data_IF_966067219822
#
_entry.id   IF_966067219822
#
_cell.length_a   1.000
_cell.length_b   1.000
_cell.length_c   1.000
_cell.angle_alpha   90.00
_cell.angle_beta   90.00
_cell.angle_gamma   90.00
#
_symmetry.space_group_name_H-M   'P 1'
#
loop_
_entity.id
_entity.type
_entity.pdbx_description
1 polymer ?
#
# COMPACT_ATOMS: atom_id res chain seq x y z
N UNK A 1 -23.17 -6.48 19.62
CA UNK A 1 -24.44 -7.92 19.56
C UNK A 1 -24.06 -8.39 18.03
N UNK A 2 -23.70 -9.41 17.93
CA UNK A 2 -24.23 -10.28 16.52
C UNK A 2 -25.07 -9.93 15.75
N UNK A 3 -24.80 -9.54 14.97
CA UNK A 3 -26.66 -9.09 13.60
C UNK A 3 -26.59 -10.24 12.83
N UNK A 4 -27.75 -10.99 13.05
CA UNK A 4 -28.00 -12.22 12.04
C UNK A 4 -29.12 -11.52 10.99
N UNK A 5 -28.85 -11.25 9.99
CA UNK A 5 -29.89 -11.05 8.97
C UNK A 5 -30.06 -12.15 8.02
N UNK A 6 -31.45 -12.43 8.26
CA UNK A 6 -31.74 -13.30 7.05
C UNK A 6 -33.09 -12.49 5.97
N UNK A 7 -31.99 -12.57 5.50
CA UNK A 7 -32.74 -12.07 3.67
C UNK A 7 -33.37 -13.26 2.64
N UNK A 8 -35.07 -12.93 2.51
CA UNK A 8 -35.65 -13.17 1.42
C UNK A 8 -35.85 -15.41 1.26
N UNK A 9 -37.01 -15.27 1.52
CA UNK A 9 -37.21 -17.23 1.30
C UNK A 9 -36.41 -17.81 -0.03
N UNK A 10 -36.36 -16.77 -0.87
CA UNK A 10 -35.45 -17.23 -2.13
C UNK A 10 -34.23 -16.77 -2.52
N UNK A 11 -33.59 -16.45 -1.24
CA UNK A 11 -31.74 -16.16 -1.76
C UNK A 11 -31.47 -16.64 -0.36
N UNK A 12 -30.84 -17.80 -0.24
CA UNK A 12 -30.72 -18.24 1.06
C UNK A 12 -29.48 -17.62 1.53
N UNK A 13 -28.76 -16.75 1.44
CA UNK A 13 -27.61 -15.68 2.52
C UNK A 13 -28.00 -15.42 3.52
N UNK A 14 -27.07 -16.09 4.19
CA UNK A 14 -27.22 -15.94 5.80
C UNK A 14 -25.51 -15.39 5.77
N UNK A 15 -26.10 -13.79 6.20
CA UNK A 15 -25.01 -12.53 6.73
C UNK A 15 -24.90 -12.72 8.60
N UNK A 16 -23.89 -13.15 8.86
CA UNK A 16 -23.38 -12.83 10.12
C UNK A 16 -22.66 -11.53 10.49
N UNK A 17 -22.79 -10.92 10.98
CA UNK A 17 -21.31 -9.72 11.14
C UNK A 17 -21.68 -9.16 12.72
N UNK A 18 -20.18 -9.20 12.97
CA UNK A 18 -19.53 -8.65 13.98
C UNK A 18 -19.79 -9.95 15.53
N UNK A 19 -19.91 -10.81 15.23
CA UNK A 19 -18.93 -12.51 15.95
C UNK A 19 -17.99 -12.58 15.99
N UNK A 20 -17.20 -12.45 16.51
CA UNK A 20 -15.59 -12.67 16.62
C UNK A 20 -15.59 -14.21 17.76
N UNK A 21 -16.08 -14.70 18.45
CA UNK A 21 -16.42 -16.38 18.07
C UNK A 21 -16.75 -16.76 17.39
N UNK A 22 -17.30 -16.44 16.31
CA UNK A 22 -17.78 -17.16 14.96
C UNK A 22 -16.72 -17.50 14.37
N UNK A 23 -15.97 -18.89 14.32
CA UNK A 23 -14.71 -19.71 13.25
C UNK A 23 -15.68 -20.12 12.27
N UNK A 24 -15.62 -19.64 11.05
CA UNK A 24 -15.89 -19.74 9.73
C UNK A 24 -15.08 -20.53 8.75
N UNK A 25 -14.00 -20.70 9.65
CA UNK A 25 -13.12 -21.70 9.03
C UNK A 25 -13.65 -22.70 7.88
N UNK A 26 -13.95 -23.74 8.93
CA UNK A 26 -14.83 -25.08 8.58
C UNK A 26 -15.86 -24.88 6.69
N UNK A 27 -17.01 -23.83 7.07
CA UNK A 27 -17.22 -23.79 5.99
C UNK A 27 -16.76 -23.02 4.48
N UNK A 28 -15.22 -21.79 4.66
CA UNK A 28 -14.66 -21.99 4.13
C UNK A 28 -13.81 -22.49 3.23
N UNK A 29 -13.29 -23.52 4.18
CA UNK A 29 -12.24 -24.86 3.98
C UNK A 29 -13.05 -26.11 2.44
N UNK A 30 -14.76 -26.33 3.01
CA UNK A 30 -15.22 -26.76 2.56
C UNK A 30 -15.45 -25.95 1.15
N UNK A 31 -16.35 -24.74 1.00
CA UNK A 31 -16.58 -23.87 -0.39
C UNK A 31 -15.21 -23.41 -0.99
N UNK A 32 -14.37 -23.97 -0.44
CA UNK A 32 -12.75 -23.70 -1.32
C UNK A 32 -12.60 -25.47 -2.02
N UNK A 33 -13.37 -26.58 -1.19
CA UNK A 33 -12.74 -27.51 -1.95
C UNK A 33 -14.01 -28.15 -2.60
N UNK A 34 -14.58 -27.15 -2.78
CA UNK A 34 -16.03 -27.54 -3.72
C UNK A 34 -16.03 -26.63 -4.65
N UNK A 35 -14.79 -25.75 -5.06
CA UNK A 35 -14.71 -24.85 -5.83
C UNK A 35 -15.85 -23.84 -6.09
N UNK A 36 -16.97 -23.47 -4.88
CA UNK A 36 -17.59 -22.36 -4.64
C UNK A 36 -17.62 -21.15 -5.63
N UNK A 37 -18.43 -20.83 -6.48
CA UNK A 37 -18.41 -19.48 -7.23
C UNK A 37 -17.81 -18.30 -6.16
N UNK A 38 -16.77 -17.23 -6.46
CA UNK A 38 -16.47 -15.96 -6.02
C UNK A 38 -17.44 -15.28 -4.87
N UNK A 39 -18.61 -14.87 -5.43
CA UNK A 39 -19.64 -14.55 -4.73
C UNK A 39 -20.17 -15.38 -3.98
N UNK A 40 -20.14 -16.73 -3.23
CA UNK A 40 -20.62 -17.07 -2.36
C UNK A 40 -19.05 -17.16 -1.30
N UNK A 41 -17.92 -17.16 -1.58
CA UNK A 41 -17.33 -16.87 -1.01
C UNK A 41 -17.40 -15.51 -0.11
N UNK A 42 -16.97 -14.44 -1.29
CA UNK A 42 -17.32 -13.31 -0.52
C UNK A 42 -18.68 -12.65 0.22
N UNK A 43 -19.70 -13.42 0.33
CA UNK A 43 -20.95 -13.74 1.36
C UNK A 43 -20.55 -14.19 2.61
N UNK A 44 -19.61 -14.94 2.71
CA UNK A 44 -19.16 -15.83 3.96
C UNK A 44 -18.55 -14.61 4.81
N UNK A 45 -18.69 -14.65 6.46
CA UNK A 45 -18.12 -13.83 6.85
C UNK A 45 -16.85 -14.46 7.58
N UNK A 46 -15.51 -13.57 7.45
CA UNK A 46 -14.23 -14.40 7.21
C UNK A 46 -14.12 -14.69 9.34
N UNK A 47 -13.54 -15.63 9.42
CA UNK A 47 -13.11 -16.06 10.62
C UNK A 47 -12.65 -14.88 12.13
N UNK A 48 -13.44 -14.65 13.21
CA UNK A 48 -13.20 -13.75 13.90
C UNK A 48 -13.59 -12.18 13.40
N UNK A 49 -14.14 -11.50 12.61
CA UNK A 49 -14.73 -11.04 11.96
C UNK A 49 -15.40 -9.78 13.23
N UNK A 50 -15.03 -8.60 13.63
CA UNK A 50 -15.96 -7.33 13.99
C UNK A 50 -16.04 -6.22 13.48
N UNK A 51 -16.81 -5.55 13.82
CA UNK A 51 -17.27 -4.15 13.74
C UNK A 51 -15.90 -3.32 14.26
N UNK A 52 -15.50 -2.36 13.73
CA UNK A 52 -14.47 -1.33 14.47
C UNK A 52 -15.03 -0.73 15.70
N UNK A 53 -14.01 -0.87 16.79
CA UNK A 53 -14.47 -0.36 17.88
C UNK A 53 -13.07 0.32 18.51
N UNK A 54 -12.83 1.18 19.34
CA UNK A 54 -11.77 1.39 19.83
C UNK A 54 -11.63 0.98 21.63
N UNK A 55 -10.44 0.44 21.85
CA UNK A 55 -9.73 -0.30 21.46
C UNK A 55 -10.40 -1.43 20.78
N UNK A 56 -9.82 -2.17 19.94
CA UNK A 56 -9.95 -3.12 19.45
C UNK A 56 -10.62 -4.25 19.87
N UNK A 57 -11.17 -5.09 20.04
CA UNK A 57 -11.98 -6.32 20.69
C UNK A 57 -10.50 -7.15 20.73
N UNK A 58 -10.36 -8.28 21.84
CA UNK A 58 -9.35 -9.13 22.11
C UNK A 58 -9.70 -10.17 20.63
N UNK A 59 -8.81 -10.59 20.02
CA UNK A 59 -9.15 -11.84 19.02
C UNK A 59 -9.87 -11.36 17.99
N UNK A 60 -10.45 -10.51 17.64
CA UNK A 60 -10.48 -9.47 16.49
C UNK A 60 -9.45 -9.77 15.44
N UNK A 61 -9.36 -10.66 14.07
CA UNK A 61 -8.25 -10.43 13.35
C UNK A 61 -9.03 -9.61 11.98
N UNK A 62 -10.57 -9.16 11.91
CA UNK A 62 -10.97 -9.35 10.50
C UNK A 62 -11.83 -7.92 10.90
N UNK A 63 -11.71 -6.35 10.63
CA UNK A 63 -12.33 -5.54 11.28
C UNK A 63 -13.47 -4.78 10.05
N UNK A 64 -14.21 -4.66 10.17
CA UNK A 64 -14.94 -3.77 9.26
C UNK A 64 -15.34 -2.49 9.73
N UNK A 65 -14.47 -1.28 9.28
CA UNK A 65 -14.85 0.26 9.43
C UNK A 65 -14.09 1.09 9.05
N UNK A 66 -13.33 2.19 9.65
CA UNK A 66 -12.52 2.85 9.09
C UNK A 66 -11.78 3.23 10.28
N UNK A 67 -10.16 3.30 9.92
CA UNK A 67 -9.30 3.25 10.88
C UNK A 67 -8.32 4.71 10.84
N UNK A 68 -8.35 5.53 11.59
CA UNK A 68 -7.87 6.74 12.04
C UNK A 68 -6.58 5.92 12.78
N UNK A 69 -5.67 6.28 12.08
CA UNK A 69 -3.71 6.10 12.64
C UNK A 69 -3.07 7.69 13.04
N UNK A 70 -3.48 8.90 12.93
CA UNK A 70 -3.24 9.63 13.54
C UNK A 70 -3.07 9.24 14.64
N UNK A 71 -4.30 8.89 15.43
CA UNK A 71 -4.16 8.42 17.24
C UNK A 71 -3.99 6.72 16.74
N UNK A 72 -2.76 6.31 16.53
CA UNK A 72 -2.52 4.77 16.69
C UNK A 72 -2.70 4.50 17.98
N UNK A 73 -3.71 3.24 18.28
CA UNK A 73 -3.83 2.44 19.16
C UNK A 73 -2.98 0.97 18.79
N UNK A 74 -2.08 0.45 20.13
CA UNK A 74 -1.96 -1.14 19.98
C UNK A 74 -2.74 -1.95 20.11
N UNK A 75 -3.75 -1.91 19.97
CA UNK A 75 -4.79 -3.03 19.58
C UNK A 75 -5.05 -3.09 18.15
N UNK A 76 -4.27 -2.15 17.61
CA UNK A 76 -3.94 -2.35 15.19
C UNK A 76 -3.24 -3.56 15.32
N UNK A 77 -2.58 -3.57 16.06
CA UNK A 77 -1.58 -4.69 15.66
C UNK A 77 -2.42 -5.93 15.56
N UNK A 78 -3.07 -6.84 16.43
CA UNK A 78 -3.70 -7.46 15.84
C UNK A 78 -4.18 -7.95 14.95
N UNK A 79 -4.92 -6.88 13.92
CA UNK A 79 -5.41 -6.72 12.81
C UNK A 79 -4.82 -7.33 11.68
N UNK A 80 -5.56 -8.50 11.02
CA UNK A 80 -4.86 -9.19 10.09
C UNK A 80 -5.61 -8.47 8.77
N UNK A 81 -6.35 -8.09 8.73
CA UNK A 81 -7.66 -7.63 7.50
C UNK A 81 -8.37 -6.34 7.66
N UNK A 82 -8.72 -5.81 7.13
CA UNK A 82 -9.51 -4.30 7.44
C UNK A 82 -10.51 -4.19 6.25
N UNK A 83 -11.92 -4.10 6.26
CA UNK A 83 -12.51 -3.87 5.44
C UNK A 83 -13.25 -2.56 5.20
N UNK A 84 -12.83 -2.03 4.60
CA UNK A 84 -13.28 -0.22 4.65
C UNK A 84 -11.96 0.64 4.35
N UNK A 85 -11.89 1.89 5.38
CA UNK A 85 -10.61 2.72 4.25
C UNK A 85 -9.64 3.08 5.70
N UNK A 86 -8.59 2.94 5.50
CA UNK A 86 -7.22 3.69 6.48
C UNK A 86 -6.79 4.76 6.08
N UNK A 87 -7.19 6.14 7.17
CA UNK A 87 -6.72 7.59 7.18
C UNK A 87 -5.78 7.76 7.84
N UNK A 88 -4.67 8.65 7.09
CA UNK A 88 -3.12 9.64 7.77
C UNK A 88 -3.26 10.68 7.58
N UNK A 89 -4.05 11.56 8.34
CA UNK A 89 -4.34 13.07 7.86
C UNK A 89 -4.18 13.63 9.12
N UNK A 90 -3.20 14.80 8.83
CA UNK A 90 -2.85 15.83 9.82
C UNK A 90 -2.01 15.42 11.27
N UNK A 91 -1.25 14.63 10.56
CA UNK A 91 -0.13 14.08 11.85
C UNK A 91 1.01 14.22 11.88
N UNK A 92 1.69 14.24 12.50
CA UNK A 92 3.22 14.51 12.83
C UNK A 92 4.02 13.11 12.93
N UNK A 93 3.73 12.27 12.47
CA UNK A 93 4.54 11.15 12.52
C UNK A 93 5.47 11.75 11.28
N UNK A 94 6.77 10.47 11.22
CA UNK A 94 7.64 10.87 10.27
C UNK A 94 7.33 9.87 8.93
N UNK A 95 7.07 8.45 9.67
CA UNK A 95 6.49 7.33 8.52
C UNK A 95 5.10 6.79 8.91
N UNK A 96 4.64 6.24 7.89
CA UNK A 96 3.52 5.48 8.30
C UNK A 96 2.99 4.55 9.59
N UNK A 97 2.19 4.74 9.98
CA UNK A 97 2.23 3.48 10.79
C UNK A 97 2.00 2.00 10.35
N UNK A 98 3.11 0.94 10.91
CA UNK A 98 3.17 -0.18 10.75
C UNK A 98 2.24 -1.11 12.07
N UNK A 99 0.63 -1.41 11.45
CA UNK A 99 0.11 -2.91 11.85
C UNK A 99 0.62 -4.30 11.50
N UNK A 100 0.91 -4.30 12.98
CA UNK A 100 2.27 -5.49 13.00
C UNK A 100 2.00 -6.85 12.51
N UNK A 101 0.61 -7.20 12.26
CA UNK A 101 -0.10 -8.11 11.70
C UNK A 101 -0.89 -8.30 10.29
N UNK A 102 -0.93 -6.46 10.23
CA UNK A 102 -2.04 -6.33 8.74
C UNK A 102 -1.21 -6.77 7.38
N UNK A 103 -2.31 -7.50 6.46
CA UNK A 103 -1.66 -8.70 5.55
C UNK A 103 -2.56 -7.97 4.62
N UNK A 104 -4.03 -7.03 4.61
CA UNK A 104 -5.14 -6.98 3.69
C UNK A 104 -5.94 -5.43 3.82
N UNK A 105 -6.07 -4.66 2.44
CA UNK A 105 -6.93 -3.98 2.89
C UNK A 105 -8.15 -4.59 2.00
N UNK A 106 -9.69 -4.14 2.39
CA UNK A 106 -10.47 -4.34 0.85
C UNK A 106 -11.34 -3.83 0.75
N UNK A 107 -11.72 -3.23 0.12
CA UNK A 107 -12.74 -1.84 -0.23
C UNK A 107 -14.09 -2.49 0.28
N UNK A 108 -14.93 -1.17 0.62
CA UNK A 108 -16.00 -1.55 1.84
C UNK A 108 -16.96 -1.13 0.64
N UNK A 109 -17.37 0.15 0.54
CA UNK A 109 -17.54 1.17 -0.65
C UNK A 109 -17.33 1.75 -1.48
N UNK A 110 -17.62 2.59 -2.52
CA UNK A 110 -16.79 3.53 -3.89
C UNK A 110 -16.04 4.43 -2.46
N UNK A 111 -15.21 4.34 -3.03
CA UNK A 111 -14.09 5.40 -2.61
C UNK A 111 -12.53 5.02 -2.07
N UNK A 112 -11.42 5.79 -1.28
CA UNK A 112 -10.52 5.76 -0.96
C UNK A 112 -10.37 4.54 0.08
N UNK A 113 -9.47 3.54 -0.25
CA UNK A 113 -8.91 2.59 0.87
C UNK A 113 -8.07 2.61 1.74
N UNK A 114 -7.04 3.87 1.08
CA UNK A 114 -6.27 4.72 1.78
C UNK A 114 -6.06 6.35 1.65
N UNK A 115 -6.10 6.96 2.91
CA UNK A 115 -6.04 8.04 2.72
C UNK A 115 -4.79 8.83 3.40
N UNK A 116 -3.82 9.37 3.03
CA UNK A 116 -2.29 10.07 3.54
C UNK A 116 -2.63 11.48 3.11
N UNK A 117 -2.95 12.24 4.29
CA UNK A 117 -3.09 13.80 3.49
C UNK A 117 -2.63 14.66 4.89
N UNK A 118 -2.27 15.99 4.40
CA UNK A 118 -1.86 17.20 4.96
C UNK A 118 -0.65 16.55 6.42
N UNK A 119 0.36 15.34 6.15
CA UNK A 119 1.46 15.10 7.36
C UNK A 119 2.73 16.13 6.88
N UNK A 120 2.95 16.95 7.73
CA UNK A 120 4.44 17.32 6.81
C UNK A 120 5.36 16.95 7.17
N UNK A 121 5.69 15.95 8.10
CA UNK A 121 6.83 15.52 8.59
C UNK A 121 6.67 14.16 7.71
N UNK A 122 5.59 13.59 7.71
CA UNK A 122 5.91 12.11 6.74
C UNK A 122 6.71 11.88 5.85
N UNK A 123 7.41 10.98 5.93
CA UNK A 123 8.75 10.61 4.86
C UNK A 123 8.70 9.27 4.06
N UNK A 124 8.46 8.62 4.63
CA UNK A 124 7.66 7.29 4.05
C UNK A 124 6.66 6.57 4.08
N UNK A 125 6.45 5.76 3.30
CA UNK A 125 4.78 4.57 3.49
C UNK A 125 5.40 3.59 3.19
N UNK A 126 6.40 2.55 3.50
CA UNK A 126 7.13 1.62 2.82
C UNK A 126 5.97 0.70 3.64
N UNK A 127 5.35 1.17 4.85
CA UNK A 127 4.73 -0.40 5.65
C UNK A 127 3.59 -0.73 4.97
N UNK A 128 3.23 0.00 3.76
CA UNK A 128 2.11 -0.35 3.27
C UNK A 128 2.63 -0.70 1.46
N UNK A 129 3.86 -1.37 1.26
CA UNK A 129 4.27 -1.96 -0.18
C UNK A 129 3.92 -3.37 0.04
N UNK A 130 3.91 -4.25 1.57
CA UNK A 130 3.50 -5.54 1.43
C UNK A 130 2.27 -6.09 1.42
N UNK A 131 1.19 -4.97 1.26
CA UNK A 131 0.02 -5.27 1.63
C UNK A 131 -1.02 -5.36 0.10
N UNK A 132 -2.12 -6.19 0.99
CA UNK A 132 -2.67 -6.94 -0.77
C UNK A 132 -3.74 -5.94 -0.35
N UNK A 133 -4.10 -5.06 -1.30
CA UNK A 133 -5.05 -3.91 -1.70
C UNK A 133 -6.21 -4.65 -2.72
N UNK A 134 -7.29 -4.78 -2.28
CA UNK A 134 -8.75 -5.64 -2.79
C UNK A 134 -9.79 -4.12 -3.39
N UNK A 135 -9.48 -3.95 -4.55
CA UNK A 135 -10.18 -2.40 -4.69
C UNK A 135 -11.05 -3.22 -5.95
N UNK A 136 -12.64 -2.15 -6.04
CA UNK A 136 -13.44 -2.75 -7.08
C UNK A 136 -13.20 -1.78 -8.06
N UNK A 137 -12.23 -0.93 -7.60
CA UNK A 137 -11.76 0.47 -8.68
C UNK A 137 -10.53 0.58 -8.62
N UNK A 138 -9.45 0.90 -9.20
CA UNK A 138 -8.41 1.23 -9.11
C UNK A 138 -7.68 2.85 -9.16
N UNK A 139 -8.91 3.14 -9.45
CA UNK A 139 -9.05 4.85 -9.53
C UNK A 139 -9.44 5.32 -8.93
N UNK A 140 -8.66 6.70 -7.73
CA UNK A 140 -8.82 6.70 -6.37
C UNK A 140 -8.65 6.03 -5.61
N UNK A 141 -8.45 4.52 -5.57
CA UNK A 141 -8.19 3.55 -4.59
C UNK A 141 -7.49 3.99 -3.56
N UNK A 142 -6.33 4.44 -3.65
CA UNK A 142 -5.18 4.91 -2.98
C UNK A 142 -5.38 7.05 -2.73
N UNK A 143 -5.13 7.66 -2.04
CA UNK A 143 -4.94 9.38 -2.00
C UNK A 143 -4.35 9.52 -1.36
N UNK A 144 -2.99 10.06 -2.05
CA UNK A 144 -1.76 10.88 -1.01
C UNK A 144 -1.62 12.25 -1.58
N UNK A 145 -1.63 12.88 -0.41
CA UNK A 145 -1.86 14.99 -1.47
C UNK A 145 -1.30 15.39 0.32
N UNK A 146 -0.45 16.39 -0.29
CA UNK A 146 -0.03 17.42 0.94
C UNK A 146 0.83 17.13 1.92
N UNK A 147 1.95 16.50 1.88
CA UNK A 147 3.14 15.47 2.20
C UNK A 147 4.10 15.68 2.00
N UNK A 148 4.28 17.12 2.48
CA UNK A 148 5.85 18.02 2.05
C UNK A 148 7.05 17.12 2.15
N UNK A 149 6.88 16.23 3.16
CA UNK A 149 8.44 15.89 2.97
C UNK A 149 8.71 14.15 2.42
N UNK A 150 7.40 13.73 2.18
CA UNK A 150 6.96 12.29 1.51
C UNK A 150 7.92 11.82 0.18
N UNK A 151 8.88 11.28 0.18
CA UNK A 151 9.30 11.28 -1.47
C UNK A 151 9.92 9.46 -1.66
N UNK A 152 9.92 9.47 -2.93
CA UNK A 152 9.78 8.15 -2.97
C UNK A 152 11.09 7.89 -3.43
N UNK A 153 12.00 7.15 -3.16
CA UNK A 153 13.54 6.94 -3.13
C UNK A 153 13.63 6.05 -4.87
N UNK A 154 14.76 5.82 -5.31
CA UNK A 154 14.89 5.14 -6.67
C UNK A 154 15.47 3.88 -6.38
N UNK A 155 15.13 3.25 -5.40
CA UNK A 155 15.93 1.89 -4.94
C UNK A 155 14.06 1.35 -4.63
N UNK A 156 13.13 2.22 -4.28
CA UNK A 156 11.69 2.13 -4.31
C UNK A 156 11.07 1.74 -5.28
N UNK A 157 11.52 2.29 -6.48
CA UNK A 157 10.57 2.58 -8.17
C UNK A 157 10.09 1.52 -9.11
N UNK A 158 10.69 0.28 -8.35
CA UNK A 158 10.56 -1.01 -8.90
C UNK A 158 9.27 -1.06 -7.61
N UNK A 159 8.71 -1.17 -7.13
CA UNK A 159 7.96 -1.53 -5.92
C UNK A 159 6.30 -1.59 -6.23
N UNK A 160 5.38 -2.66 -6.43
CA UNK A 160 4.54 -2.53 -6.97
C UNK A 160 3.02 -1.32 -6.54
N UNK A 161 3.73 -0.96 -5.28
CA UNK A 161 3.04 -0.37 -4.70
C UNK A 161 2.70 1.12 -5.00
N UNK A 162 4.34 1.74 -5.31
CA UNK A 162 4.54 2.89 -5.66
C UNK A 162 4.86 3.35 -7.33
N UNK A 163 4.49 1.95 -8.20
CA UNK A 163 4.35 2.05 -9.46
C UNK A 163 2.60 2.30 -9.49
N UNK A 164 1.92 2.28 -8.62
CA UNK A 164 0.42 2.14 -8.82
C UNK A 164 -0.01 3.05 -8.46
N UNK A 165 0.39 4.09 -7.04
CA UNK A 165 -0.63 4.45 -6.64
C UNK A 165 0.53 6.07 -5.89
N UNK A 166 1.81 6.00 -6.48
CA UNK A 166 2.98 7.10 -5.68
C UNK A 166 2.70 8.41 -6.71
N UNK A 167 2.79 8.09 -7.52
CA UNK A 167 3.39 8.48 -9.31
C UNK A 167 3.20 10.00 -9.32
N UNK A 168 2.50 10.37 -8.49
CA UNK A 168 2.30 11.83 -8.09
C UNK A 168 3.04 12.69 -7.14
N UNK A 169 3.99 11.70 -6.42
CA UNK A 169 4.96 12.04 -4.75
C UNK A 169 6.43 12.10 -5.56
N UNK A 170 6.68 13.17 -5.25
CA UNK A 170 8.15 13.38 -6.24
C UNK A 170 9.49 12.40 -5.76
N UNK A 171 9.88 12.64 -6.23
CA UNK A 171 11.48 10.85 -6.10
C UNK A 171 12.84 11.99 -5.52
N UNK A 172 12.60 11.49 -4.06
CA UNK A 172 13.74 12.10 -3.05
C UNK A 172 15.17 12.15 -4.00
N UNK A 173 15.16 13.59 -3.97
CA UNK A 173 16.23 14.22 -4.50
C UNK A 173 17.82 13.90 -3.58
N UNK A 174 18.40 12.83 -4.36
CA UNK A 174 19.71 12.71 -3.04
C UNK A 174 20.13 13.90 -3.52
N UNK A 175 20.50 14.40 -2.75
CA UNK A 175 21.89 16.08 -2.10
C UNK A 175 22.91 15.23 -3.47
N UNK A 176 22.72 16.30 -3.98
CA UNK A 176 24.02 16.12 -4.75
C UNK A 176 24.89 16.74 -4.24
N UNK A 177 25.57 16.78 -3.46
CA UNK A 177 26.69 16.83 -2.16
C UNK A 177 27.44 17.93 -3.72
N UNK A 178 27.81 18.91 -3.93
CA UNK A 178 28.13 19.87 -5.19
C UNK A 178 29.27 19.54 -5.51
N UNK A 179 30.02 18.42 -4.63
CA UNK A 179 31.12 17.67 -5.28
C UNK A 179 31.06 16.61 -6.81
N UNK A 180 29.77 16.04 -6.91
CA UNK A 180 29.47 15.18 -8.01
C UNK A 180 29.24 16.05 -9.65
N UNK A 181 29.01 17.47 -9.25
CA UNK A 181 29.31 18.27 -10.73
C UNK A 181 29.96 18.20 -11.63
N UNK A 182 31.38 18.27 -10.70
CA UNK A 182 32.88 17.85 -11.22
C UNK A 182 33.25 16.31 -11.90
N UNK A 183 32.43 15.37 -11.27
CA UNK A 183 32.70 13.89 -11.97
C UNK A 183 31.70 14.04 -13.37
N UNK A 184 30.88 14.54 -13.53
CA UNK A 184 29.89 14.48 -15.10
C UNK A 184 30.77 15.01 -15.98
N UNK A 185 31.08 16.31 -15.20
CA UNK A 185 32.40 17.23 -16.23
C UNK A 185 33.21 16.37 -16.83
N UNK A 186 34.08 16.06 -15.92
CA UNK A 186 35.32 14.99 -16.37
C UNK A 186 34.93 13.81 -17.39
N UNK A 187 33.77 13.28 -17.36
CA UNK A 187 33.59 12.13 -18.18
C UNK A 187 33.20 12.51 -19.39
N UNK A 188 32.83 13.96 -19.62
CA UNK A 188 32.28 14.46 -21.10
C UNK A 188 33.82 14.67 -20.97
N UNK A 189 34.93 15.15 -20.85
CA UNK A 189 36.18 15.84 -20.91
C UNK A 189 36.46 14.85 -21.30
N UNK A 190 36.71 14.01 -20.90
CA UNK A 190 37.93 12.28 -21.60
C UNK A 190 37.02 12.28 -22.58
N UNK A 191 35.88 11.94 -22.71
CA UNK A 191 35.14 11.68 -24.04
C UNK A 191 35.71 12.24 -25.13
N UNK A 192 35.85 13.94 -25.17
CA UNK A 192 36.20 14.71 -26.41
C UNK A 192 37.69 14.61 -26.13
N UNK A 193 38.87 14.40 -25.30
CA UNK A 193 39.79 14.47 -25.65
C UNK A 193 40.69 12.72 -26.46
N UNK A 194 38.97 11.99 -25.89
CA UNK A 194 39.58 10.54 -27.16
C UNK A 194 39.14 10.70 -28.27
N UNK A 195 38.16 11.08 -28.61
CA UNK A 195 37.53 11.50 -29.72
C UNK A 195 38.72 12.39 -30.60
N UNK A 196 39.46 13.29 -29.76
CA UNK A 196 40.45 14.30 -31.04
C UNK A 196 41.83 13.66 -31.01
N UNK A 197 42.21 12.47 -30.12
CA UNK A 197 43.24 11.56 -30.52
C UNK A 197 42.81 10.51 -31.56
N UNK A 198 41.98 10.17 -31.15
CA UNK A 198 41.57 8.97 -32.94
C UNK A 198 41.46 9.95 -34.35
N UNK A 199 41.04 11.09 -34.30
CA UNK A 199 40.79 11.74 -35.63
C UNK A 199 42.76 11.94 -36.12
N UNK A 200 43.85 12.30 -35.04
CA UNK A 200 44.91 12.98 -35.87
C UNK A 200 45.93 12.03 -36.08
N UNK A 201 45.29 10.66 -35.39
CA UNK A 201 45.70 9.01 -35.93
C UNK A 201 46.18 7.93 -37.18
N UNK A 202 45.04 8.97 -38.26
CA UNK A 202 44.48 8.12 -39.34
C UNK A 202 45.10 8.93 -40.70
N UNK A 203 46.10 9.93 -40.44
CA UNK A 203 46.14 10.79 -41.07
C UNK A 203 47.82 10.74 -41.84
N UNK A 204 48.65 9.31 -40.91
CA UNK A 204 49.33 8.95 -41.36
C UNK A 204 50.25 7.74 -41.49
N UNK A 205 49.37 6.98 -42.24
CA UNK A 205 49.47 5.72 -42.87
C UNK A 205 48.88 5.59 -44.43
N UNK A 206 48.44 6.71 -45.33
CA UNK A 206 48.65 6.28 -46.65
C UNK A 206 49.73 7.34 -47.11
N UNK A 207 51.06 6.73 -47.87
CA UNK A 207 52.03 7.03 -48.73
C UNK A 207 52.95 6.40 -48.14
N UNK A 208 53.18 5.01 -48.60
CA UNK A 208 54.45 4.15 -49.29
C UNK A 208 53.70 2.91 -50.03
#
# INVERSE_FOLDING_TARGET
MPRIVMSDPYDSTIEIWGNPQLDTSPILNECKKRACPDKMLEAIQQPFTCDYEMPIPEGCRNVIGNFDLAHYDKSFDQVETIVGTITLKSSNVTSFPKMKKLKAIRQKEKGPIIVIEDNPNLRDVKSLYSLNLYTKNDDGAVRVEKNSKLCVSFAEMDEMFVLQYLGTVDRCSKFVSPFLEKSCLFVLEISAQLQSKKVKNWDQRRFF
#
